data_IF_983322495708
#
_entry.id   IF_983322495708
#
_cell.length_a   1.000
_cell.length_b   1.000
_cell.length_c   1.000
_cell.angle_alpha   90.00
_cell.angle_beta   90.00
_cell.angle_gamma   90.00
#
_symmetry.space_group_name_H-M   'P 1'
#
loop_
_entity.id
_entity.type
_entity.pdbx_description
1 polymer ?
#
# COMPACT_ATOMS: atom_id res chain seq x y z
N UNK A 1 7.09 -4.50 -9.51
CA UNK A 1 6.08 -4.96 -10.72
C UNK A 1 5.03 -5.29 -10.08
N UNK A 2 3.56 -4.16 -10.35
CA UNK A 2 2.26 -4.09 -10.01
C UNK A 2 1.69 -5.32 -11.08
N UNK A 3 0.71 -6.41 -10.06
CA UNK A 3 -0.11 -7.67 -10.42
C UNK A 3 -1.18 -7.91 -9.90
N UNK A 4 -2.23 -7.82 -10.87
CA UNK A 4 -3.49 -7.72 -10.10
C UNK A 4 -4.29 -8.31 -11.00
N UNK A 5 -5.00 -9.03 -10.63
CA UNK A 5 -6.30 -9.62 -11.00
C UNK A 5 -7.89 -8.84 -11.34
N UNK A 6 -7.65 -7.66 -10.69
CA UNK A 6 -8.93 -6.59 -11.00
C UNK A 6 -8.33 -6.51 -12.78
N UNK A 7 -9.51 -5.99 -13.66
CA UNK A 7 -9.61 -5.63 -14.79
C UNK A 7 -8.15 -4.52 -15.12
N UNK A 8 -7.26 -5.08 -16.51
CA UNK A 8 -6.11 -4.32 -16.63
C UNK A 8 -6.04 -2.46 -16.74
N UNK A 9 -5.36 -2.26 -15.42
CA UNK A 9 -5.08 -0.47 -15.63
C UNK A 9 -4.35 -0.13 -16.78
N UNK A 10 -4.64 0.84 -17.27
CA UNK A 10 -4.36 1.46 -18.10
C UNK A 10 -2.36 1.68 -17.55
N UNK A 11 -1.54 1.33 -18.57
CA UNK A 11 -0.01 1.90 -18.04
C UNK A 11 0.17 2.90 -17.61
N UNK A 12 0.66 3.13 -16.88
CA UNK A 12 1.16 4.21 -16.19
C UNK A 12 1.82 5.09 -17.52
N UNK A 13 1.10 6.52 -17.80
CA UNK A 13 2.05 7.11 -18.97
C UNK A 13 3.42 7.46 -18.17
N UNK A 14 3.67 7.62 -16.85
CA UNK A 14 4.98 8.20 -16.49
C UNK A 14 6.15 7.35 -17.43
N UNK A 15 5.98 5.28 -17.58
CA UNK A 15 6.79 4.77 -17.82
C UNK A 15 6.85 4.60 -19.40
N UNK A 16 6.21 6.28 -20.02
CA UNK A 16 6.77 6.19 -21.42
C UNK A 16 7.94 6.88 -21.40
N UNK A 17 8.02 8.09 -20.17
CA UNK A 17 9.27 8.56 -20.31
C UNK A 17 10.66 7.87 -19.28
N UNK A 18 12.05 7.54 -20.26
CA UNK A 18 12.90 6.84 -20.29
C UNK A 18 13.58 6.93 -19.37
N UNK A 19 13.84 8.39 -18.84
CA UNK A 19 14.38 8.49 -17.71
C UNK A 19 13.83 8.33 -16.15
N UNK A 20 12.65 8.58 -16.44
CA UNK A 20 11.42 8.01 -15.16
C UNK A 20 11.91 6.33 -14.64
N UNK A 21 11.79 5.90 -16.24
CA UNK A 21 11.51 4.29 -15.91
C UNK A 21 12.69 4.43 -15.70
N UNK A 22 13.61 4.08 -15.90
CA UNK A 22 15.49 3.87 -15.47
C UNK A 22 15.57 4.91 -14.00
N UNK A 23 15.14 5.65 -13.65
CA UNK A 23 15.40 5.57 -12.04
C UNK A 23 14.28 4.82 -11.13
N UNK A 24 12.79 4.62 -12.00
CA UNK A 24 11.99 3.75 -11.07
C UNK A 24 12.75 1.92 -10.99
N UNK A 25 13.78 2.02 -11.94
CA UNK A 25 13.79 0.28 -12.08
C UNK A 25 15.48 0.51 -11.12
N UNK A 26 15.87 1.37 -11.20
CA UNK A 26 17.30 1.27 -10.31
C UNK A 26 16.90 1.57 -8.58
N UNK A 27 15.83 2.56 -8.39
CA UNK A 27 15.75 2.28 -6.93
C UNK A 27 14.68 1.66 -6.51
N UNK A 28 13.69 0.85 -7.13
CA UNK A 28 13.38 -0.43 -6.60
C UNK A 28 14.35 -1.88 -6.48
N UNK A 29 14.95 -1.46 -7.68
CA UNK A 29 15.84 -3.08 -7.22
C UNK A 29 16.93 -2.50 -6.57
N UNK A 30 17.72 -1.87 -6.39
CA UNK A 30 18.55 -1.08 -5.12
C UNK A 30 18.24 -1.66 -3.34
N UNK A 31 16.32 -1.19 -3.15
CA UNK A 31 15.80 -1.35 -1.90
C UNK A 31 15.49 -2.54 -1.87
N UNK A 32 15.02 -3.26 -3.28
CA UNK A 32 14.49 -4.94 -3.11
C UNK A 32 15.81 -5.57 -3.02
N UNK A 33 17.19 -5.66 -3.39
CA UNK A 33 18.17 -5.95 -3.07
C UNK A 33 19.16 -6.01 -2.05
N UNK A 34 18.66 -5.19 -1.08
CA UNK A 34 19.48 -4.45 0.10
C UNK A 34 18.27 -4.75 1.12
N UNK A 35 17.28 -5.42 1.14
CA UNK A 35 15.76 -5.74 2.48
C UNK A 35 15.53 -4.66 2.68
N UNK A 36 15.48 -3.57 1.95
CA UNK A 36 15.01 -1.89 2.52
C UNK A 36 15.82 -1.54 3.54
N UNK A 37 17.12 -2.05 3.86
CA UNK A 37 18.07 -1.97 4.79
C UNK A 37 17.68 -2.00 6.32
N UNK A 38 16.44 -3.09 6.53
CA UNK A 38 15.97 -2.84 7.36
C UNK A 38 15.87 -4.44 8.14
N UNK A 39 15.77 -4.67 9.24
CA UNK A 39 15.94 -6.37 9.36
C UNK A 39 14.32 -6.75 9.09
N UNK A 40 14.22 -8.15 9.14
CA UNK A 40 13.30 -8.52 8.50
C UNK A 40 11.79 -8.47 9.68
N UNK A 41 11.01 -8.25 9.25
CA UNK A 41 9.69 -8.35 10.44
C UNK A 41 9.84 -6.89 10.89
N UNK A 42 10.66 -5.86 11.00
CA UNK A 42 10.85 -4.76 12.04
C UNK A 42 9.81 -3.67 11.86
N UNK A 43 9.27 -3.95 10.82
CA UNK A 43 7.80 -2.74 10.87
C UNK A 43 6.29 -3.04 11.69
N UNK A 44 6.74 -4.97 11.45
CA UNK A 44 5.29 -5.56 12.17
C UNK A 44 5.94 -5.70 13.47
N UNK A 45 6.90 -5.95 14.02
CA UNK A 45 7.20 -6.08 15.54
C UNK A 45 7.69 -4.38 16.07
N UNK A 46 7.51 -3.66 15.55
CA UNK A 46 7.52 -2.08 16.39
C UNK A 46 6.75 -1.61 15.97
N UNK A 47 5.51 -2.04 15.42
CA UNK A 47 3.92 -1.32 15.06
C UNK A 47 3.48 -0.79 16.65
N UNK A 48 3.98 -1.21 17.85
CA UNK A 48 3.46 -0.81 18.74
C UNK A 48 3.75 0.90 19.06
N UNK A 49 4.94 1.12 18.35
CA UNK A 49 5.57 2.81 18.26
C UNK A 49 4.02 3.90 18.28
N UNK A 50 3.05 3.22 17.28
CA UNK A 50 1.72 3.64 16.19
C UNK A 50 0.84 3.84 17.65
N UNK A 51 0.53 3.47 18.79
CA UNK A 51 -0.15 2.76 19.88
C UNK A 51 -1.08 4.36 19.61
N UNK A 52 -0.57 5.59 19.71
CA UNK A 52 -1.16 6.86 19.66
C UNK A 52 -1.36 7.93 18.55
N UNK A 53 -1.43 6.55 17.76
CA UNK A 53 -1.86 7.43 16.36
C UNK A 53 -2.93 6.81 15.64
N UNK A 54 -3.98 7.08 15.62
CA UNK A 54 -4.93 6.30 14.52
C UNK A 54 -4.62 6.53 13.11
N UNK A 55 -5.10 5.31 12.40
CA UNK A 55 -4.52 5.21 11.23
C UNK A 55 -6.09 4.40 10.29
N UNK A 56 -5.78 4.50 9.25
CA UNK A 56 -6.68 3.12 8.04
C UNK A 56 -5.95 2.87 7.15
N UNK A 57 -5.82 1.65 6.72
CA UNK A 57 -5.08 0.84 5.82
C UNK A 57 -6.24 0.06 5.13
N UNK A 58 -5.91 0.92 3.85
CA UNK A 58 -6.91 0.80 2.94
C UNK A 58 -6.10 -0.47 1.30
N UNK A 59 -6.58 -1.37 1.05
CA UNK A 59 -5.98 -2.16 0.53
C UNK A 59 -7.04 -2.63 -0.48
N UNK A 60 -6.39 -3.40 -1.69
CA UNK A 60 -7.41 -4.24 -2.80
C UNK A 60 -7.28 -5.56 -2.78
N UNK A 61 -8.41 -6.44 -2.50
CA UNK A 61 -8.03 -7.65 -2.31
C UNK A 61 -7.87 -8.78 -3.42
N UNK A 62 -7.25 -7.98 -4.86
CA UNK A 62 -6.88 -8.60 -6.04
C UNK A 62 -5.41 -8.14 -6.26
N UNK A 63 -4.90 -7.13 -5.27
CA UNK A 63 -3.56 -6.63 -5.31
C UNK A 63 -2.73 -7.82 -5.05
N UNK A 64 -1.87 -9.25 -6.07
CA UNK A 64 -1.19 -9.70 -6.20
C UNK A 64 0.44 -9.64 -5.38
N UNK A 65 0.81 -8.11 -6.08
CA UNK A 65 1.95 -7.62 -5.81
C UNK A 65 2.04 -7.71 -4.47
N UNK A 66 1.17 -7.23 -3.88
CA UNK A 66 1.23 -6.76 -1.86
C UNK A 66 0.07 -7.60 -1.46
N UNK A 67 0.80 -9.00 -1.32
CA UNK A 67 -0.79 -9.97 -0.38
C UNK A 67 -1.54 -9.45 0.12
N UNK A 68 -2.83 -9.11 0.83
CA UNK A 68 -3.38 -8.71 1.85
C UNK A 68 -3.26 -9.23 3.38
N UNK A 69 -2.32 -10.72 3.51
CA UNK A 69 -1.81 -10.73 4.67
C UNK A 69 -1.03 -9.89 5.39
N UNK A 70 -0.06 -8.79 4.72
CA UNK A 70 0.62 -8.09 5.68
C UNK A 70 -0.14 -6.61 6.36
N UNK A 71 -1.65 -6.33 5.23
CA UNK A 71 -2.08 -5.35 5.86
C UNK A 71 -2.81 -5.69 6.85
N UNK A 72 -3.32 -6.76 7.05
CA UNK A 72 -4.21 -7.44 8.15
C UNK A 72 -3.21 -7.76 9.42
N UNK A 73 -1.82 -8.35 8.85
CA UNK A 73 -1.27 -8.63 10.11
C UNK A 73 -0.92 -7.30 10.82
N UNK A 74 -0.73 -5.67 10.15
CA UNK A 74 -0.66 -4.90 10.57
C UNK A 74 -1.53 -4.23 11.75
N UNK A 75 -2.69 -4.21 10.70
CA UNK A 75 -4.23 -4.09 11.29
C UNK A 75 -4.65 -4.53 13.22
N UNK A 76 -3.99 -6.02 13.03
CA UNK A 76 -4.27 -6.67 14.39
C UNK A 76 -2.68 -6.30 15.02
N UNK A 77 -1.62 -5.35 15.07
CA UNK A 77 -0.44 -5.28 15.79
C UNK A 77 -0.62 -3.37 15.77
N UNK A 78 -1.53 -2.82 15.08
CA UNK A 78 -1.68 -1.32 15.59
C UNK A 78 -3.36 -0.88 15.95
N UNK A 79 -3.28 -0.70 17.42
CA UNK A 79 -4.68 -0.72 17.99
C UNK A 79 -5.82 0.30 17.33
N UNK A 80 -5.06 1.54 17.11
CA UNK A 80 -5.90 1.94 16.47
C UNK A 80 -6.00 2.45 14.97
N UNK A 81 -5.82 1.64 13.99
CA UNK A 81 -5.70 1.70 12.82
C UNK A 81 -7.24 0.15 12.88
N UNK A 82 -7.89 0.90 11.39
CA UNK A 82 -8.87 0.06 11.11
C UNK A 82 -8.70 -0.18 9.51
N UNK A 83 -8.56 -1.02 8.91
CA UNK A 83 -8.46 -1.85 7.49
C UNK A 83 -10.11 -1.85 6.75
N UNK A 84 -9.60 -1.37 5.42
CA UNK A 84 -10.91 -1.26 4.93
C UNK A 84 -10.05 -2.37 3.57
N UNK A 85 -11.19 -3.19 2.90
CA UNK A 85 -10.67 -4.44 2.14
C UNK A 85 -11.25 -3.70 0.85
N UNK A 86 -11.14 -3.71 -0.19
CA UNK A 86 -11.58 -3.42 -1.38
C UNK A 86 -11.64 -4.46 -2.43
N UNK A 87 -13.09 -4.62 -2.47
CA UNK A 87 -13.02 -6.32 -3.01
C UNK A 87 -13.42 -6.56 -4.64
N UNK A 88 -13.20 -5.75 -5.04
CA UNK A 88 -13.10 -5.34 -6.70
C UNK A 88 -11.87 -4.59 -7.08
N UNK A 89 -10.84 -4.16 -6.23
CA UNK A 89 -9.35 -3.56 -6.79
C UNK A 89 -8.66 -4.32 -6.20
N UNK A 90 -6.98 -4.33 -7.18
CA UNK A 90 -5.79 -4.98 -7.13
C UNK A 90 -5.26 -3.50 -6.77
N UNK A 91 -3.51 -3.20 -7.18
CA UNK A 91 -3.07 -2.20 -6.71
C UNK A 91 -3.25 -0.82 -7.22
N UNK A 92 -3.14 -0.14 -6.55
CA UNK A 92 -3.13 1.58 -6.94
C UNK A 92 -4.55 2.25 -6.29
N UNK A 93 -4.85 3.52 -7.03
CA UNK A 93 -5.45 4.56 -6.38
C UNK A 93 -6.32 5.05 -7.49
N UNK A 94 -7.80 4.35 -7.77
CA UNK A 94 -8.85 3.99 -8.44
C UNK A 94 -10.25 3.86 -8.15
N UNK A 95 -10.90 4.02 -8.47
CA UNK A 95 -12.34 3.52 -7.63
C UNK A 95 -12.64 3.14 -6.43
N UNK A 96 -13.32 2.02 -5.74
CA UNK A 96 -13.14 2.04 -4.49
C UNK A 96 -12.12 2.56 -3.47
N UNK A 97 -10.59 2.31 -4.19
CA UNK A 97 -9.72 2.54 -3.56
C UNK A 97 -9.36 4.06 -3.07
N UNK A 98 -9.52 4.71 -4.46
CA UNK A 98 -9.40 6.51 -4.21
C UNK A 98 -10.82 7.04 -3.23
N UNK A 99 -12.07 6.50 -3.71
CA UNK A 99 -13.32 6.44 -2.65
C UNK A 99 -12.96 6.69 -1.70
N UNK A 100 -12.24 5.06 -0.83
CA UNK A 100 -12.07 4.40 0.48
C UNK A 100 -11.18 5.80 0.83
N UNK A 101 -9.87 6.19 0.39
CA UNK A 101 -9.28 7.33 0.54
C UNK A 101 -9.47 8.47 0.91
N UNK A 102 -10.46 9.44 0.37
CA UNK A 102 -11.24 10.31 0.26
C UNK A 102 -12.19 10.36 1.72
N UNK A 103 -12.95 9.63 1.69
CA UNK A 103 -13.30 9.31 3.09
C UNK A 103 -12.60 9.09 4.58
N UNK A 104 -11.18 8.29 4.07
CA UNK A 104 -10.60 8.33 5.47
C UNK A 104 -10.28 9.82 5.72
N UNK A 105 -9.21 10.33 4.53
CA UNK A 105 -8.93 12.12 4.92
C UNK A 105 -10.25 12.85 5.36
N UNK A 106 -11.54 12.82 4.87
CA UNK A 106 -12.60 13.97 5.58
C UNK A 106 -12.75 13.28 6.98
N UNK A 107 -13.01 11.65 7.51
CA UNK A 107 -13.27 11.25 8.89
C UNK A 107 -11.61 11.90 9.31
N UNK A 108 -10.45 12.23 9.02
CA UNK A 108 -9.76 12.41 10.32
C UNK A 108 -10.16 14.38 9.88
N UNK A 109 -10.18 14.91 9.26
CA UNK A 109 -10.59 16.36 9.00
C UNK A 109 -10.99 16.46 9.93
N UNK A 110 -12.49 15.88 10.43
CA UNK A 110 -13.83 15.83 11.28
C UNK A 110 -13.33 15.77 12.66
N UNK A 111 -11.82 15.37 12.68
CA UNK A 111 -11.59 15.44 14.30
C UNK A 111 -11.01 16.08 15.27
#
# INVERSE_FOLDING_TARGET
MHVALAPRRAADPGFEDPVFRMCFARLVTHYWSHAAFIQDGALLRDCAKLGGIPGVLIHGRLDLSSPLDIPWRLSRAWPRSRLVVVDDAGHGLSGGTRQAVMSATDDFRAR
#
